data_IF_098994852072
#
_entry.id   IF_098994852072
#
_cell.length_a   1.000
_cell.length_b   1.000
_cell.length_c   1.000
_cell.angle_alpha   90.00
_cell.angle_beta   90.00
_cell.angle_gamma   90.00
#
_symmetry.space_group_name_H-M   'P 1'
#
loop_
_entity.id
_entity.type
_entity.pdbx_description
1 polymer ?
#
# COMPACT_ATOMS: atom_id res chain seq x y z
N UNK A 1 -38.53 15.29 -12.78
CA UNK A 1 -36.82 14.79 -12.14
C UNK A 1 -36.62 13.90 -12.46
N UNK A 2 -35.25 13.59 -14.01
CA UNK A 2 -34.97 12.41 -14.21
C UNK A 2 -33.35 12.16 -13.60
N UNK A 3 -34.21 10.56 -13.05
CA UNK A 3 -32.95 9.79 -12.39
C UNK A 3 -32.09 9.24 -13.62
N UNK A 4 -30.69 9.91 -13.40
CA UNK A 4 -29.64 9.61 -14.49
C UNK A 4 -29.06 8.18 -13.44
N UNK A 5 -29.62 6.91 -14.12
CA UNK A 5 -29.40 5.67 -13.79
C UNK A 5 -27.54 5.55 -14.11
N UNK A 6 -26.71 4.83 -13.21
CA UNK A 6 -25.22 4.71 -13.01
C UNK A 6 -25.24 3.63 -13.85
N UNK A 7 -24.29 3.42 -14.99
CA UNK A 7 -24.49 1.89 -15.41
C UNK A 7 -23.07 1.29 -14.61
N UNK A 8 -22.91 0.30 -13.99
CA UNK A 8 -21.97 -0.68 -13.81
C UNK A 8 -21.37 -1.38 -14.74
N UNK A 9 -20.13 -1.14 -15.39
CA UNK A 9 -20.05 -2.13 -16.69
C UNK A 9 -19.29 -3.92 -16.29
N UNK A 10 -19.54 -4.40 -16.39
CA UNK A 10 -19.19 -5.64 -15.84
C UNK A 10 -18.07 -6.62 -17.24
N UNK A 11 -17.16 -6.96 -16.89
CA UNK A 11 -15.93 -7.19 -17.51
C UNK A 11 -16.00 -9.00 -17.53
N UNK A 12 -16.50 -9.15 -18.78
CA UNK A 12 -16.26 -10.37 -18.85
C UNK A 12 -14.76 -10.84 -19.64
N UNK A 13 -14.17 -11.55 -19.02
CA UNK A 13 -12.82 -12.48 -19.43
C UNK A 13 -13.72 -13.87 -19.41
N UNK A 14 -13.14 -14.60 -20.93
CA UNK A 14 -13.52 -16.23 -20.70
C UNK A 14 -14.61 -16.74 -20.25
N UNK A 15 -15.78 -15.89 -20.30
CA UNK A 15 -17.24 -16.46 -20.02
C UNK A 15 -17.48 -16.84 -18.35
N UNK A 16 -16.76 -16.47 -17.64
CA UNK A 16 -16.51 -16.70 -16.16
C UNK A 16 -17.01 -15.28 -15.75
N UNK A 17 -17.59 -15.17 -14.73
CA UNK A 17 -18.19 -13.70 -13.95
C UNK A 17 -16.64 -13.91 -13.28
N UNK A 18 -15.86 -12.41 -13.37
CA UNK A 18 -14.94 -12.29 -12.70
C UNK A 18 -15.74 -11.59 -11.84
N UNK A 19 -15.66 -11.74 -10.39
CA UNK A 19 -16.02 -10.73 -9.66
C UNK A 19 -14.74 -9.97 -9.35
N UNK A 20 -14.55 -8.20 -10.17
CA UNK A 20 -14.13 -7.65 -10.03
C UNK A 20 -12.84 -7.19 -8.53
N UNK A 21 -14.10 -7.05 -7.45
CA UNK A 21 -13.62 -6.47 -6.33
C UNK A 21 -12.18 -7.50 -5.73
N UNK A 22 -12.94 -8.74 -5.69
CA UNK A 22 -11.85 -9.66 -5.18
C UNK A 22 -10.67 -10.16 -5.83
N UNK A 23 -10.70 -9.68 -7.48
CA UNK A 23 -9.72 -9.41 -7.83
C UNK A 23 -8.25 -8.03 -7.52
N UNK A 24 -8.75 -6.96 -7.74
CA UNK A 24 -8.53 -5.96 -6.88
C UNK A 24 -8.05 -6.23 -5.45
N UNK A 25 -9.24 -6.99 -4.46
CA UNK A 25 -8.58 -7.33 -2.85
C UNK A 25 -6.99 -7.87 -3.07
N UNK A 26 -7.29 -9.48 -4.06
CA UNK A 26 -5.91 -10.37 -4.30
C UNK A 26 -4.95 -9.35 -4.51
N UNK A 27 -4.63 -8.56 -5.32
CA UNK A 27 -3.74 -7.89 -5.56
C UNK A 27 -3.22 -6.66 -4.35
N UNK A 28 -3.93 -6.67 -4.03
CA UNK A 28 -3.60 -5.02 -2.80
C UNK A 28 -3.19 -5.95 -1.90
N UNK A 29 -3.78 -7.49 -1.34
CA UNK A 29 -3.16 -8.26 -0.23
C UNK A 29 -1.30 -8.64 -0.90
N UNK A 30 -1.15 -9.45 -1.71
CA UNK A 30 -0.03 -9.36 -2.39
C UNK A 30 1.15 -8.33 -2.66
N UNK A 31 0.40 -7.21 -2.56
CA UNK A 31 1.76 -5.26 -3.17
C UNK A 31 1.48 -5.03 -1.55
N UNK A 32 0.60 -5.08 -0.48
CA UNK A 32 0.96 -5.12 0.55
C UNK A 32 1.77 -5.88 1.23
N UNK A 33 1.41 -7.05 1.16
CA UNK A 33 2.58 -7.92 1.85
C UNK A 33 4.10 -7.84 1.47
N UNK A 34 4.28 -7.97 -0.08
CA UNK A 34 5.89 -7.21 -0.29
C UNK A 34 5.96 -6.52 0.05
N UNK A 35 5.14 -5.32 0.03
CA UNK A 35 5.58 -3.83 0.75
C UNK A 35 5.91 -3.71 2.41
N UNK A 36 5.44 -5.04 3.04
CA UNK A 36 5.32 -4.85 4.65
C UNK A 36 6.56 -5.56 4.83
N UNK A 37 6.98 -6.44 3.80
CA UNK A 37 8.88 -6.91 3.89
C UNK A 37 9.75 -5.83 3.64
N UNK A 38 9.70 -5.13 2.74
CA UNK A 38 10.55 -4.02 2.20
C UNK A 38 10.33 -3.23 3.62
N UNK A 39 9.45 -2.79 4.28
CA UNK A 39 9.75 -2.05 5.23
C UNK A 39 10.19 -1.97 6.56
N UNK A 40 9.91 -3.97 6.74
CA UNK A 40 11.04 -4.78 7.38
C UNK A 40 12.01 -4.51 7.48
N UNK A 41 12.64 -4.80 6.04
CA UNK A 41 14.45 -4.63 5.97
C UNK A 41 14.16 -3.41 5.78
N UNK A 42 13.86 -2.17 5.54
CA UNK A 42 14.24 -1.03 6.28
C UNK A 42 14.73 -1.04 7.42
N UNK A 43 13.69 -1.25 8.46
CA UNK A 43 13.58 -1.35 9.94
C UNK A 43 14.60 -1.99 10.78
N UNK A 44 15.35 -2.50 9.71
CA UNK A 44 16.53 -3.59 10.20
C UNK A 44 17.69 -2.58 10.10
N UNK A 45 17.62 -2.41 8.69
CA UNK A 45 19.01 -1.29 8.59
C UNK A 45 18.92 -0.18 9.11
N UNK A 46 17.65 0.28 9.89
CA UNK A 46 17.44 1.75 10.32
C UNK A 46 18.53 1.46 11.87
N UNK A 47 17.65 0.53 12.09
CA UNK A 47 18.08 -0.32 13.48
C UNK A 47 19.79 -0.06 13.70
N UNK A 48 20.74 -0.88 13.19
CA UNK A 48 21.64 -1.14 12.92
C UNK A 48 22.79 -0.31 12.18
N UNK A 49 21.54 0.72 11.73
CA UNK A 49 22.53 2.33 11.52
C UNK A 49 22.89 3.27 12.86
N UNK A 50 21.60 3.22 13.97
CA UNK A 50 21.38 3.83 14.74
C UNK A 50 22.37 3.26 16.03
N UNK A 51 23.01 1.88 15.93
CA UNK A 51 23.71 1.00 16.76
C UNK A 51 25.36 1.31 16.16
N UNK A 52 25.53 1.30 15.18
CA UNK A 52 27.02 1.90 14.41
C UNK A 52 27.05 3.25 14.63
N UNK A 53 26.01 4.16 14.55
CA UNK A 53 25.94 5.46 14.94
C UNK A 53 27.04 5.66 16.23
N UNK A 54 25.96 4.62 17.55
CA UNK A 54 26.15 5.36 18.78
C UNK A 54 27.72 4.63 19.33
N UNK A 55 28.31 3.37 18.44
CA UNK A 55 29.45 3.29 18.17
C UNK A 55 30.82 4.06 17.92
N UNK A 56 30.09 4.49 16.57
CA UNK A 56 31.07 5.30 15.98
C UNK A 56 31.54 6.92 17.03
N UNK A 57 30.42 7.23 17.91
CA UNK A 57 29.99 8.39 18.30
C UNK A 57 31.15 8.39 20.03
N UNK A 58 30.98 6.88 20.50
CA UNK A 58 31.65 6.33 21.70
C UNK A 58 33.53 5.96 21.36
N UNK A 59 33.73 5.86 20.19
CA UNK A 59 34.88 5.54 19.75
C UNK A 59 35.63 6.51 18.73
N UNK A 60 35.66 7.36 18.93
CA UNK A 60 36.60 8.38 17.85
C UNK A 60 37.39 8.27 17.33
N UNK A 61 38.58 7.75 18.07
CA UNK A 61 39.67 7.52 17.04
C UNK A 61 39.96 5.84 16.25
N UNK A 62 38.54 5.39 16.51
CA UNK A 62 38.26 4.01 15.45
C UNK A 62 37.90 4.36 14.15
N UNK A 63 37.54 5.43 13.81
CA UNK A 63 36.91 5.93 12.38
C UNK A 63 37.41 7.27 11.98
N UNK A 64 37.24 7.53 10.67
CA UNK A 64 37.82 8.54 10.31
C UNK A 64 37.40 9.96 10.70
N UNK A 65 38.17 11.09 11.43
CA UNK A 65 37.45 12.33 11.82
C UNK A 65 36.09 12.65 10.80
N UNK A 66 35.14 12.92 10.83
CA UNK A 66 33.67 13.66 10.96
C UNK A 66 33.09 12.05 9.50
N UNK A 67 33.75 10.87 10.06
CA UNK A 67 32.69 9.99 8.82
C UNK A 67 31.12 9.67 9.56
N UNK A 68 31.55 10.16 11.65
CA UNK A 68 30.08 9.76 12.42
C UNK A 68 29.09 10.83 12.12
N UNK A 69 29.54 12.29 11.57
CA UNK A 69 28.82 13.29 11.39
C UNK A 69 28.01 13.37 9.92
N UNK A 70 29.32 12.13 8.93
CA UNK A 70 28.44 12.53 7.79
C UNK A 70 27.36 10.97 7.37
N UNK A 71 27.64 9.88 7.86
CA UNK A 71 26.28 9.21 8.13
C UNK A 71 25.39 9.14 8.81
N UNK A 72 25.41 10.58 9.93
CA UNK A 72 24.20 10.93 10.51
C UNK A 72 23.23 12.05 9.87
N UNK A 73 24.28 12.82 8.89
CA UNK A 73 23.25 13.50 8.15
C UNK A 73 22.91 12.69 6.61
N UNK A 74 23.24 11.47 6.58
CA UNK A 74 22.13 10.80 5.53
C UNK A 74 21.22 10.31 6.09
N UNK A 75 21.36 9.93 7.48
CA UNK A 75 20.17 9.09 8.37
C UNK A 75 19.20 10.24 8.89
N UNK A 76 19.35 11.61 8.14
CA UNK A 76 18.67 13.04 8.77
C UNK A 76 18.89 13.28 10.18
N UNK A 77 19.36 12.77 11.27
CA UNK A 77 19.59 13.72 12.79
C UNK A 77 21.27 14.02 12.66
N UNK A 78 20.68 15.24 12.71
CA UNK A 78 21.86 16.43 13.61
C UNK A 78 22.32 15.91 14.60
N UNK A 79 23.45 15.65 15.17
CA UNK A 79 24.75 15.18 15.93
C UNK A 79 25.51 16.48 15.85
N UNK A 80 25.34 16.43 17.22
CA UNK A 80 26.36 18.23 18.35
C UNK A 80 27.82 17.29 17.77
N UNK A 81 29.11 18.20 17.63
CA UNK A 81 30.33 17.29 17.71
C UNK A 81 30.82 17.04 19.08
N UNK A 82 30.34 17.55 20.34
CA UNK A 82 30.91 17.16 21.32
C UNK A 82 29.94 16.08 22.12
N UNK A 83 29.20 15.59 21.48
CA UNK A 83 28.03 14.69 21.70
C UNK A 83 28.55 12.84 21.85
N UNK A 84 29.08 12.19 22.80
CA UNK A 84 29.50 11.13 22.94
C UNK A 84 28.43 9.51 22.67
N UNK A 85 27.07 10.46 22.67
CA UNK A 85 26.02 9.43 22.50
C UNK A 85 24.29 9.39 21.91
N UNK A 86 23.74 9.31 20.89
CA UNK A 86 22.71 9.74 20.23
C UNK A 86 21.32 9.75 21.29
N UNK A 87 20.90 10.95 21.35
CA UNK A 87 20.04 11.44 22.32
C UNK A 87 18.16 10.71 22.45
N UNK A 88 17.73 10.25 23.22
CA UNK A 88 16.61 9.36 23.14
C UNK A 88 15.48 9.77 21.92
N UNK A 89 15.28 11.16 22.05
CA UNK A 89 14.53 11.50 21.35
C UNK A 89 15.32 11.44 19.23
N UNK A 90 16.53 11.19 19.54
CA UNK A 90 17.07 11.64 18.33
C UNK A 90 16.70 9.92 17.45
N UNK A 91 17.15 8.42 18.84
CA UNK A 91 17.03 7.59 18.19
C UNK A 91 15.48 7.48 17.84
N UNK A 92 14.61 7.65 18.71
CA UNK A 92 13.26 7.60 17.90
C UNK A 92 12.30 8.26 16.86
N UNK A 93 13.35 9.40 16.61
CA UNK A 93 12.74 9.90 15.52
C UNK A 93 12.94 9.34 14.17
N UNK A 94 14.80 8.37 14.25
CA UNK A 94 14.79 7.55 13.00
C UNK A 94 14.33 6.25 12.69
N UNK A 95 14.16 5.79 14.21
CA UNK A 95 12.67 4.63 13.56
C UNK A 95 11.30 4.84 13.77
N UNK A 96 10.76 6.16 13.57
CA UNK A 96 9.25 6.47 13.81
C UNK A 96 8.91 6.43 12.16
N UNK A 97 10.31 6.67 10.95
CA UNK A 97 9.44 6.61 10.11
C UNK A 97 8.71 4.38 9.46
N UNK A 98 10.38 4.05 9.54
CA UNK A 98 10.27 2.72 9.16
C UNK A 98 9.09 2.13 9.59
N UNK A 99 8.89 2.54 11.09
CA UNK A 99 7.66 2.11 11.77
C UNK A 99 6.31 2.39 10.97
N UNK A 100 6.56 3.67 11.17
CA UNK A 100 4.69 4.01 10.66
C UNK A 100 4.31 3.69 8.79
N UNK A 101 5.73 3.49 8.77
CA UNK A 101 5.36 2.36 7.08
C UNK A 101 4.95 1.19 7.08
N UNK A 102 5.78 0.31 8.17
CA UNK A 102 5.02 -0.83 8.48
C UNK A 102 3.49 -1.12 9.01
N UNK A 103 3.29 0.13 9.51
CA UNK A 103 2.04 0.38 10.33
C UNK A 103 0.90 0.68 8.87
N UNK A 104 1.45 1.01 7.84
CA UNK A 104 0.84 1.70 6.35
C UNK A 104 0.00 0.80 5.90
N UNK A 105 1.62 -0.75 5.64
CA UNK A 105 1.17 -1.51 4.72
C UNK A 105 0.51 -2.72 5.18
N UNK A 106 0.32 -2.50 7.04
CA UNK A 106 -0.37 -3.38 7.77
C UNK A 106 -1.76 -3.19 7.58
N UNK A 107 -2.30 -1.87 7.37
CA UNK A 107 -3.97 -1.18 7.61
C UNK A 107 -3.60 -1.75 5.55
N UNK A 108 -3.11 -1.38 4.98
CA UNK A 108 -3.15 -1.66 3.63
C UNK A 108 -3.48 -3.33 3.62
N UNK A 109 -2.58 -4.38 3.92
CA UNK A 109 -2.95 -5.44 4.33
C UNK A 109 -3.93 -6.09 4.58
N UNK A 110 -5.06 -5.52 5.88
CA UNK A 110 -5.88 -5.11 6.27
C UNK A 110 -7.18 -4.85 5.24
N UNK A 111 -6.95 -4.00 4.93
CA UNK A 111 -8.04 -3.34 3.75
C UNK A 111 -8.24 -4.44 2.15
N UNK A 112 -6.87 -4.92 2.05
CA UNK A 112 -6.91 -5.93 1.17
C UNK A 112 -7.67 -7.10 1.19
N UNK A 113 -7.52 -8.06 2.64
CA UNK A 113 -7.91 -8.72 2.81
C UNK A 113 -9.71 -8.53 3.04
N UNK A 114 -10.03 -7.51 3.78
CA UNK A 114 -11.33 -7.18 4.09
C UNK A 114 -11.99 -7.03 2.34
N UNK A 115 -11.39 -6.57 1.21
CA UNK A 115 -11.38 -6.42 0.02
C UNK A 115 -11.79 -7.43 -0.63
N UNK A 116 -11.19 -8.65 -0.51
CA UNK A 116 -10.82 -10.18 -1.20
C UNK A 116 -11.97 -10.54 -0.52
N UNK A 117 -12.43 -11.02 1.19
CA UNK A 117 -13.46 -11.57 2.12
C UNK A 117 -14.62 -11.22 1.48
N UNK A 118 -15.07 -10.07 0.76
CA UNK A 118 -16.27 -9.39 0.87
C UNK A 118 -16.34 -9.24 -0.87
N UNK A 119 -15.40 -9.73 -1.39
CA UNK A 119 -15.98 -10.33 -2.48
C UNK A 119 -17.61 -11.54 -2.73
N UNK A 120 -17.38 -11.96 -1.45
CA UNK A 120 -18.41 -12.76 -1.80
C UNK A 120 -20.14 -12.15 -1.49
N UNK A 121 -20.00 -11.19 -1.01
CA UNK A 121 -21.42 -10.52 -1.49
C UNK A 121 -21.69 -10.70 -3.00
N UNK A 122 -22.36 -11.19 -3.24
CA UNK A 122 -22.96 -11.16 -4.74
C UNK A 122 -24.10 -10.20 -4.29
N UNK A 123 -23.74 -8.60 -5.15
CA UNK A 123 -24.90 -7.70 -5.15
C UNK A 123 -25.68 -8.25 -6.07
N UNK A 124 -26.84 -8.12 -5.81
CA UNK A 124 -27.63 -8.72 -6.53
C UNK A 124 -28.36 -7.31 -7.65
N UNK A 125 -27.33 -7.50 -8.56
CA UNK A 125 -27.39 -6.27 -9.76
C UNK A 125 -28.51 -6.71 -10.68
N UNK A 126 -29.49 -6.22 -9.41
CA UNK A 126 -30.92 -6.06 -10.47
C UNK A 126 -30.83 -5.73 -11.86
N UNK A 127 -30.37 -6.66 -12.71
CA UNK A 127 -30.58 -5.97 -14.20
C UNK A 127 -31.93 -5.72 -14.37
N UNK A 128 -32.20 -4.49 -14.28
CA UNK A 128 -33.09 -3.91 -15.35
C UNK A 128 -32.87 -4.09 -16.73
N UNK A 129 -33.71 -5.32 -17.67
CA UNK A 129 -33.54 -6.20 -18.62
C UNK A 129 -34.35 -4.48 -19.06
N UNK A 130 -32.99 -4.57 -20.44
CA UNK A 130 -33.81 -2.89 -21.42
C UNK A 130 -34.12 -4.16 -22.25
N UNK A 131 -35.87 -4.28 -21.73
CA UNK A 131 -36.27 -4.71 -23.11
C UNK A 131 -36.14 -3.85 -24.12
N UNK A 132 -35.37 -3.72 -24.87
CA UNK A 132 -34.97 -3.73 -26.06
C UNK A 132 -36.44 -4.25 -27.00
N UNK A 133 -37.51 -3.44 -26.89
CA UNK A 133 -38.82 -3.32 -28.30
C UNK A 133 -38.12 -3.60 -29.27
N UNK A 134 -38.48 -4.88 -29.46
CA UNK A 134 -37.61 -5.59 -30.72
C UNK A 134 -39.34 -5.31 -31.62
N UNK A 135 -39.39 -4.11 -32.09
CA UNK A 135 -40.52 -3.71 -32.58
C UNK A 135 -40.82 -4.47 -33.64
N UNK A 136 -41.92 -5.05 -34.03
CA UNK A 136 -42.04 -6.18 -35.00
C UNK A 136 -41.80 -5.12 -36.47
N UNK A 137 -41.21 -6.01 -37.11
CA UNK A 137 -40.67 -5.39 -38.29
C UNK A 137 -42.32 -5.73 -39.36
N UNK A 138 -43.12 -4.84 -39.40
CA UNK A 138 -44.39 -5.31 -40.23
C UNK A 138 -44.28 -5.76 -41.62
N UNK A 139 -44.06 -6.62 -41.89
CA UNK A 139 -44.29 -7.37 -43.02
C UNK A 139 -45.39 -6.86 -44.13
N UNK A 140 -44.92 -5.86 -44.91
CA UNK A 140 -45.87 -5.79 -45.98
C UNK A 140 -45.67 -6.49 -46.76
N UNK A 141 -46.72 -7.59 -47.33
CA UNK A 141 -47.27 -8.62 -47.83
C UNK A 141 -47.83 -7.51 -49.07
N UNK A 142 -46.82 -7.66 -50.36
CA UNK A 142 -46.95 -6.92 -51.81
C UNK A 142 -47.94 -8.29 -52.28
N UNK A 143 -48.95 -7.97 -53.03
CA UNK A 143 -49.37 -8.55 -53.75
C UNK A 143 -48.46 -8.84 -54.84
#
# INVERSE_FOLDING_TARGET
>A
MVWKVRRIMFFRIGGKNLHLPKLIGAFLVVASLLMFFNAGALMFESWDNVKFLNKCLQDPNAFPQGFCQQSAYYTGVFVRPDQDSLGVKQTWSLLLEPIASLFLWLIGLLVGAMLYLSGKIILPIEEAERIISERPLRRKKKR
#
